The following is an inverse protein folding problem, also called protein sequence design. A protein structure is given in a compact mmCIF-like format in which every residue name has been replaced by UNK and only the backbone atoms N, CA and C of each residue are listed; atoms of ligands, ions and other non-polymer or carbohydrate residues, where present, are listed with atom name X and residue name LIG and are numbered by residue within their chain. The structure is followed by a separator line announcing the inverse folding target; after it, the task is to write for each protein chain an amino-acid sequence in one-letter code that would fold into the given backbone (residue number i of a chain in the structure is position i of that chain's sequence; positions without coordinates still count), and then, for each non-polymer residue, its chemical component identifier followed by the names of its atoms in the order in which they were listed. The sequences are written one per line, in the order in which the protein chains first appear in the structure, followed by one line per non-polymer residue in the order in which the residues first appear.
data_IF_660272474538
#
_entry.id   IF_660272474538
#
_cell.length_a   1.000
_cell.length_b   1.000
_cell.length_c   1.000
_cell.angle_alpha   90.00
_cell.angle_beta   90.00
_cell.angle_gamma   90.00
#
_symmetry.space_group_name_H-M   'P 1'
#
loop_
_entity.id
_entity.type
_entity.pdbx_description
1 polymer ?
#
# COMPACT_ATOMS: atom_id res chain seq x y z
N UNK A 1 -3.83 11.39 8.19
CA UNK A 1 -2.83 12.51 8.03
C UNK A 1 -3.47 13.46 7.53
N UNK A 2 -4.29 14.24 8.46
CA UNK A 2 -5.08 15.64 8.33
C UNK A 2 -4.38 16.89 6.76
N UNK A 3 -5.34 17.49 6.27
CA UNK A 3 -4.81 18.15 4.80
C UNK A 3 -3.30 18.81 6.11
N UNK A 4 -3.50 19.70 7.22
CA UNK A 4 -3.40 20.36 7.83
C UNK A 4 -1.56 19.75 8.10
N UNK A 5 -1.43 18.74 7.79
CA UNK A 5 -0.34 17.82 8.04
C UNK A 5 0.92 18.28 7.09
N UNK A 6 -0.08 18.10 5.89
CA UNK A 6 0.66 19.07 4.53
C UNK A 6 1.25 19.78 4.58
N UNK A 7 0.89 21.24 5.77
CA UNK A 7 1.96 22.17 6.26
C UNK A 7 2.86 21.95 7.09
N UNK A 8 2.84 20.75 7.99
CA UNK A 8 4.01 20.47 8.64
C UNK A 8 4.98 20.02 8.20
N UNK A 9 4.67 19.02 7.17
CA UNK A 9 5.52 17.86 6.56
C UNK A 9 6.39 18.79 5.38
N UNK A 10 5.86 20.51 5.38
CA UNK A 10 6.82 21.63 4.69
C UNK A 10 8.06 21.88 5.53
N UNK A 11 7.44 21.54 7.32
CA UNK A 11 8.22 22.24 8.07
C UNK A 11 9.88 21.99 8.14
N UNK A 12 10.50 20.95 7.34
CA UNK A 12 11.64 20.25 7.23
C UNK A 12 12.66 20.20 5.78
N UNK A 13 11.37 20.86 4.77
CA UNK A 13 12.34 21.62 3.68
C UNK A 13 12.86 22.55 3.56
N UNK A 14 13.57 22.45 2.79
CA UNK A 14 13.95 24.24 2.64
C UNK A 14 13.37 25.09 1.83
N UNK A 15 13.21 26.09 2.21
CA UNK A 15 12.23 27.08 2.35
C UNK A 15 12.42 27.42 0.47
N UNK A 16 11.30 27.32 0.19
CA UNK A 16 10.58 28.22 -1.39
C UNK A 16 10.53 29.27 -0.75
N UNK A 17 11.09 30.21 -1.69
CA UNK A 17 11.38 31.83 -2.00
C UNK A 17 10.39 32.34 -1.02
N UNK A 18 10.57 32.61 0.36
CA UNK A 18 9.75 33.10 1.23
C UNK A 18 9.36 32.99 2.84
N UNK A 19 10.18 31.45 2.84
CA UNK A 19 9.34 30.94 3.90
C UNK A 19 10.59 30.78 4.95
N UNK A 20 10.36 31.29 6.06
CA UNK A 20 11.10 31.54 7.36
C UNK A 20 10.97 29.99 8.06
N UNK A 21 11.48 28.86 7.73
CA UNK A 21 11.59 27.91 8.37
C UNK A 21 12.40 27.73 9.59
N UNK A 22 12.64 27.14 10.22
CA UNK A 22 13.57 27.00 11.07
C UNK A 22 14.51 25.53 10.91
N UNK A 23 15.27 25.65 10.95
CA UNK A 23 16.75 24.77 10.60
C UNK A 23 16.35 23.37 11.40
N UNK A 24 16.20 23.54 12.50
CA UNK A 24 16.14 22.39 13.46
C UNK A 24 14.50 21.47 13.19
N UNK A 25 13.74 22.30 12.15
CA UNK A 25 12.18 21.43 12.02
C UNK A 25 12.70 20.35 10.84
N UNK A 26 12.40 18.80 10.70
CA UNK A 26 12.42 17.85 9.49
C UNK A 26 11.08 17.99 9.45
N UNK A 27 11.24 16.96 8.03
CA UNK A 27 9.93 16.95 7.87
C UNK A 27 10.01 15.71 8.07
N UNK A 28 8.77 15.20 9.23
CA UNK A 28 8.36 14.21 10.13
C UNK A 28 8.05 13.02 8.91
N UNK A 29 7.28 13.45 7.62
CA UNK A 29 6.78 12.20 7.00
C UNK A 29 8.15 11.42 6.26
N UNK A 30 9.21 12.28 5.54
CA UNK A 30 10.77 12.02 5.51
C UNK A 30 11.55 11.08 5.98
N UNK A 31 11.63 11.54 7.15
CA UNK A 31 12.23 10.90 7.96
C UNK A 31 11.49 9.50 8.82
N UNK A 32 10.31 8.93 8.92
CA UNK A 32 9.53 7.87 8.59
C UNK A 32 9.74 7.42 8.20
N UNK A 33 10.16 7.72 6.91
CA UNK A 33 10.25 6.87 5.64
C UNK A 33 11.47 6.59 5.02
N UNK A 34 12.28 6.92 6.06
CA UNK A 34 13.65 6.65 5.83
C UNK A 34 14.54 5.75 6.79
N UNK A 35 14.67 4.30 6.06
CA UNK A 35 15.27 3.28 7.53
C UNK A 35 16.78 3.52 7.83
N UNK A 36 16.95 3.16 8.95
CA UNK A 36 17.92 3.82 9.95
C UNK A 36 19.56 2.82 9.41
N UNK A 37 18.83 1.79 9.21
CA UNK A 37 20.07 0.90 9.27
C UNK A 37 20.49 0.95 7.66
N UNK A 38 19.55 0.72 7.01
CA UNK A 38 20.10 0.40 5.30
C UNK A 38 20.43 1.92 4.70
N UNK A 39 20.01 3.11 5.50
CA UNK A 39 20.12 4.33 4.96
C UNK A 39 19.16 4.67 3.88
N UNK A 40 18.20 4.11 3.52
CA UNK A 40 17.08 4.12 2.05
C UNK A 40 15.71 4.19 2.64
N UNK A 41 15.73 5.34 1.67
CA UNK A 41 14.39 4.96 1.93
C UNK A 41 13.25 4.56 1.62
N UNK A 42 12.04 4.42 1.81
CA UNK A 42 10.97 2.61 2.01
C UNK A 42 10.95 2.40 0.20
N UNK A 43 11.04 3.90 -0.74
CA UNK A 43 10.92 3.46 -2.45
C UNK A 43 12.05 2.58 -2.78
N UNK A 44 13.54 3.05 -2.42
CA UNK A 44 14.43 2.69 -2.84
C UNK A 44 14.54 0.96 -2.27
N UNK A 45 14.45 0.77 -0.81
CA UNK A 45 14.35 -0.65 -0.37
C UNK A 45 13.47 -1.49 -0.99
N UNK A 46 12.19 -1.02 -2.19
CA UNK A 46 11.20 -1.57 -3.06
C UNK A 46 12.44 -1.82 -4.33
N UNK A 47 12.92 -0.58 -4.72
CA UNK A 47 14.02 -0.61 -5.89
C UNK A 47 14.88 -1.90 -5.88
N UNK A 48 15.36 -1.76 -4.94
CA UNK A 48 16.43 -3.14 -4.60
C UNK A 48 15.81 -4.49 -4.60
N UNK A 49 14.47 -4.50 -4.29
CA UNK A 49 13.79 -6.07 -4.15
C UNK A 49 13.68 -6.31 -5.76
N UNK A 50 13.06 -4.92 -6.82
CA UNK A 50 12.62 -4.82 -7.65
C UNK A 50 14.45 -5.78 -8.64
N UNK A 51 15.15 -5.11 -8.14
CA UNK A 51 16.44 -5.39 -8.82
C UNK A 51 16.90 -6.82 -9.05
N UNK A 52 16.38 -7.37 -7.53
CA UNK A 52 17.06 -8.84 -7.23
C UNK A 52 16.30 -9.40 -8.41
N UNK A 53 14.57 -9.04 -7.99
CA UNK A 53 13.56 -10.09 -8.57
C UNK A 53 13.71 -10.14 -9.83
N UNK A 54 14.24 -9.56 -11.09
CA UNK A 54 14.17 -8.91 -12.36
C UNK A 54 12.71 -8.53 -12.51
N UNK A 55 12.23 -7.17 -11.73
CA UNK A 55 10.94 -6.64 -11.46
C UNK A 55 11.29 -5.53 -12.32
N UNK A 56 10.44 -5.10 -13.83
CA UNK A 56 10.89 -4.05 -14.75
C UNK A 56 9.87 -2.69 -14.47
N UNK A 57 9.86 -1.63 -14.83
CA UNK A 57 9.38 -0.44 -15.05
C UNK A 57 7.73 -0.98 -15.49
N UNK A 58 7.56 -1.27 -16.70
CA UNK A 58 6.72 -1.91 -17.32
C UNK A 58 6.11 -2.92 -16.55
N UNK A 59 6.61 -3.96 -16.36
CA UNK A 59 5.75 -4.85 -15.13
C UNK A 59 4.76 -3.72 -13.73
N UNK A 60 6.26 -3.22 -13.59
CA UNK A 60 4.88 -1.87 -12.31
C UNK A 60 4.01 -1.88 -12.42
N UNK A 61 4.45 -0.94 -13.61
CA UNK A 61 2.83 0.41 -14.53
C UNK A 61 2.33 -0.45 -14.97
N UNK A 62 2.37 -2.23 -15.48
CA UNK A 62 1.21 -2.30 -15.86
C UNK A 62 0.36 -3.25 -14.69
N UNK A 63 0.75 -3.30 -13.50
CA UNK A 63 0.04 -3.94 -12.48
C UNK A 63 -0.81 -2.30 -11.94
N UNK A 64 0.44 -1.49 -12.00
CA UNK A 64 -0.40 -0.04 -11.13
C UNK A 64 -1.43 0.50 -11.93
N UNK A 65 -1.58 0.22 -13.83
CA UNK A 65 -2.59 0.49 -13.98
C UNK A 65 -3.92 -0.32 -13.80
N UNK A 66 -3.66 -1.69 -13.84
CA UNK A 66 -5.07 -2.90 -13.32
C UNK A 66 -5.01 -2.07 -12.09
N UNK A 67 -4.63 -1.72 -11.09
CA UNK A 67 -5.06 -1.43 -9.73
C UNK A 67 -5.74 0.02 -9.46
N UNK A 68 -5.47 0.64 -10.33
CA UNK A 68 -6.28 1.60 -10.77
C UNK A 68 -7.76 1.68 -11.76
N UNK A 69 -7.86 0.50 -12.38
CA UNK A 69 -8.74 0.07 -13.57
C UNK A 69 -9.95 -0.60 -12.36
N UNK A 70 -9.24 -1.33 -11.72
CA UNK A 70 -10.10 -2.12 -10.11
C UNK A 70 -10.52 -0.83 -9.46
N UNK A 71 -10.00 -0.49 -8.70
CA UNK A 71 -10.23 1.07 -9.01
C UNK A 71 -11.91 1.70 -9.23
N UNK A 72 -11.45 1.96 -10.24
CA UNK A 72 -12.27 3.12 -11.06
C UNK A 72 -13.72 2.05 -11.21
N UNK A 73 -13.62 0.43 -11.18
CA UNK A 73 -14.57 -0.64 -11.56
C UNK A 73 -15.31 -0.57 -10.15
N UNK A 74 -14.78 -0.44 -9.37
CA UNK A 74 -15.38 -0.73 -7.81
C UNK A 74 -16.35 0.75 -7.51
N UNK A 75 -15.70 1.52 -7.43
CA UNK A 75 -16.69 2.66 -7.73
C UNK A 75 -17.36 2.86 -8.54
N UNK A 76 -17.41 2.51 -9.81
CA UNK A 76 -18.78 2.33 -10.36
C UNK A 76 -19.74 1.25 -10.57
N UNK A 77 -19.40 0.48 -10.02
CA UNK A 77 -20.31 -0.65 -9.67
C UNK A 77 -20.83 -0.37 -8.03
N UNK A 78 -20.52 0.42 -7.47
CA UNK A 78 -20.82 0.80 -5.88
C UNK A 78 -20.26 -0.55 -5.01
N UNK A 79 -19.29 -1.32 -5.46
CA UNK A 79 -18.86 -2.63 -4.41
C UNK A 79 -18.43 -1.95 -3.06
N UNK A 80 -17.63 -0.55 -2.75
CA UNK A 80 -17.77 -0.10 -1.96
C UNK A 80 -18.46 0.88 -1.23
N UNK A 81 -19.59 0.98 -1.05
CA UNK A 81 -20.20 0.99 -0.78
C UNK A 81 -21.14 0.43 0.63
N UNK A 82 -21.18 -0.71 0.71
CA UNK A 82 -20.77 -1.85 1.42
C UNK A 82 -20.07 -1.70 2.75
N UNK A 83 -18.30 -1.34 2.25
CA UNK A 83 -17.57 -1.17 3.26
C UNK A 83 -17.18 0.01 3.46
N UNK A 84 -17.14 0.97 2.56
CA UNK A 84 -17.07 2.65 3.33
C UNK A 84 -18.36 3.44 3.71
N UNK A 85 -17.68 3.44 5.24
CA UNK A 85 -19.00 4.71 5.74
C UNK A 85 -18.40 5.89 5.61
N UNK A 86 -19.85 6.25 4.80
CA UNK A 86 -20.15 7.96 4.87
C UNK A 86 -19.55 8.83 5.78
N UNK A 87 -19.06 10.03 5.95
CA UNK A 87 -18.49 11.22 6.49
C UNK A 87 -19.00 12.43 6.77
N UNK A 88 -18.81 13.22 7.63
CA UNK A 88 -18.94 14.30 7.25
C UNK A 88 -18.17 15.63 7.26
N UNK A 89 -16.97 16.17 7.44
CA UNK A 89 -16.57 16.97 6.92
C UNK A 89 -16.51 18.51 6.63
N UNK A 90 -16.56 19.23 7.18
CA UNK A 90 -16.72 20.75 7.37
C UNK A 90 -18.04 20.81 6.08
N UNK A 91 -18.89 20.33 6.65
CA UNK A 91 -20.74 20.30 5.75
C UNK A 91 -20.55 19.75 4.48
N UNK A 92 -19.35 18.74 4.40
CA UNK A 92 -19.46 18.34 2.83
C UNK A 92 -19.17 16.64 3.37
N UNK A 93 -20.23 15.68 2.65
CA UNK A 93 -20.18 14.01 2.61
C UNK A 93 -19.22 13.82 2.11
N UNK A 94 -17.72 13.04 2.79
CA UNK A 94 -16.95 12.10 2.24
C UNK A 94 -17.16 10.35 2.56
N UNK A 95 -17.30 9.74 1.44
CA UNK A 95 -18.11 8.41 1.15
C UNK A 95 -17.29 7.67 -0.21
N UNK A 96 -17.69 6.57 -0.29
CA UNK A 96 -17.03 5.78 -1.37
C UNK A 96 -16.66 5.70 -2.33
N UNK A 97 -17.05 7.59 -3.02
CA UNK A 97 -16.85 7.81 -4.19
C UNK A 97 -15.73 8.90 -4.40
N UNK A 98 -15.07 9.06 -3.39
CA UNK A 98 -14.58 10.66 -2.90
C UNK A 98 -13.09 9.65 -2.58
N UNK A 99 -12.44 8.63 -3.21
CA UNK A 99 -11.15 8.23 -3.24
C UNK A 99 -10.10 9.78 -4.41
N UNK A 100 -9.05 10.04 -3.87
CA UNK A 100 -8.02 11.38 -4.10
C UNK A 100 -6.67 10.88 -4.72
N UNK A 101 -6.71 9.49 -4.34
CA UNK A 101 -5.52 9.33 -4.87
C UNK A 101 -5.71 8.76 -6.87
N UNK A 102 -6.78 7.98 -6.76
CA UNK A 102 -7.33 7.48 -8.39
C UNK A 102 -7.22 8.09 -9.27
N UNK A 103 -6.54 8.12 -10.37
CA UNK A 103 -6.88 8.91 -11.28
C UNK A 103 -7.93 7.94 -12.67
N UNK A 104 -8.76 8.65 -12.86
CA UNK A 104 -9.59 8.12 -13.73
C UNK A 104 -8.70 7.85 -15.25
N UNK A 105 -9.39 6.63 -15.54
CA UNK A 105 -9.21 6.78 -17.18
C UNK A 105 -6.90 6.06 -16.92
N UNK A 106 -6.83 5.84 -16.14
CA UNK A 106 -5.08 5.48 -15.91
C UNK A 106 -4.83 4.31 -16.67
N UNK A 107 -3.74 4.16 -17.92
CA UNK A 107 -3.08 3.52 -18.31
C UNK A 107 -1.42 2.92 -18.44
N UNK A 108 -1.14 1.83 -18.83
CA UNK A 108 0.06 1.78 -18.73
C UNK A 108 1.24 2.71 -19.25
N UNK A 109 0.28 3.31 -20.61
CA UNK A 109 0.94 4.44 -21.41
C UNK A 109 1.32 5.76 -20.56
N UNK A 110 0.08 6.11 -19.97
CA UNK A 110 0.32 7.28 -19.16
C UNK A 110 1.36 6.79 -18.15
N UNK A 111 1.37 6.06 -17.06
CA UNK A 111 1.97 5.93 -16.24
C UNK A 111 3.44 5.45 -16.92
N UNK A 112 3.92 5.30 -17.98
CA UNK A 112 5.96 5.19 -18.14
C UNK A 112 6.04 6.90 -18.41
N UNK A 113 4.99 7.43 -18.71
CA UNK A 113 5.76 9.14 -18.93
C UNK A 113 6.05 9.41 -17.66
N UNK A 114 5.73 9.03 -16.46
CA UNK A 114 6.06 9.67 -15.32
C UNK A 114 7.48 9.52 -14.82
N UNK A 115 8.47 10.68 -14.28
CA UNK A 115 9.14 10.59 -14.08
C UNK A 115 9.64 10.08 -12.60
N UNK A 116 10.68 8.97 -12.44
CA UNK A 116 11.08 8.45 -11.25
C UNK A 116 11.75 9.63 -10.12
N UNK A 117 11.30 9.36 -8.68
CA UNK A 117 11.69 10.16 -7.91
C UNK A 117 13.01 10.07 -6.97
N UNK A 118 13.56 9.13 -7.41
CA UNK A 118 14.60 9.00 -6.54
C UNK A 118 15.63 8.13 -7.07
N UNK A 119 15.98 8.66 -8.68
CA UNK A 119 17.02 8.78 -9.45
C UNK A 119 16.55 7.90 -10.76
N UNK A 120 17.29 7.99 -11.52
CA UNK A 120 17.14 7.52 -13.33
C UNK A 120 16.72 5.85 -12.71
N UNK A 121 17.48 5.33 -12.32
CA UNK A 121 17.27 3.59 -12.23
C UNK A 121 16.14 3.04 -11.28
N UNK A 122 15.62 4.33 -10.93
CA UNK A 122 14.12 3.70 -9.63
C UNK A 122 12.97 3.46 -10.77
N UNK A 123 12.58 2.34 -10.35
CA UNK A 123 11.27 2.37 -10.72
C UNK A 123 9.76 2.92 -10.09
N UNK A 124 10.25 3.31 -9.37
CA UNK A 124 8.90 4.35 -8.10
C UNK A 124 8.48 5.76 -9.22
N UNK A 125 7.39 5.97 -9.16
CA UNK A 125 6.52 7.19 -9.53
C UNK A 125 5.26 7.09 -8.72
N UNK A 126 4.68 8.48 -8.94
CA UNK A 126 3.79 8.89 -8.59
C UNK A 126 2.51 7.97 -8.93
N UNK A 127 2.05 7.21 -10.14
CA UNK A 127 1.48 6.81 -10.41
C UNK A 127 1.69 5.42 -10.22
N UNK A 128 2.69 4.47 -9.55
CA UNK A 128 2.73 3.61 -9.05
C UNK A 128 3.62 3.05 -7.50
N UNK A 129 2.90 4.31 -6.96
CA UNK A 129 3.18 4.20 -5.58
C UNK A 129 1.97 4.00 -4.65
N UNK A 130 1.77 3.86 -3.52
CA UNK A 130 0.62 4.37 -3.06
C UNK A 130 0.62 5.45 -2.80
N UNK A 131 -0.37 6.07 -2.55
CA UNK A 131 -0.87 7.85 -2.32
C UNK A 131 -0.38 7.78 -0.81
N UNK A 132 0.02 9.57 -0.50
CA UNK A 132 -0.13 10.11 0.87
C UNK A 132 -1.23 10.11 1.34
N UNK A 133 -2.37 9.54 1.75
CA UNK A 133 -3.81 9.85 2.10
C UNK A 133 -4.40 9.44 3.56
N UNK A 134 -5.72 9.69 4.39
CA UNK A 134 -5.85 9.47 5.31
C UNK A 134 -6.84 8.69 5.17
N UNK A 135 -6.88 7.62 5.89
CA UNK A 135 -8.09 6.38 6.53
C UNK A 135 -8.29 6.04 7.78
N UNK A 136 -8.82 5.31 7.65
CA UNK A 136 -9.44 4.44 9.21
C UNK A 136 -10.44 3.25 8.77
N UNK A 137 -9.76 2.39 9.45
CA UNK A 137 -10.65 0.84 9.38
C UNK A 137 -10.85 0.70 10.78
N UNK A 138 -12.18 -0.09 11.50
CA UNK A 138 -12.15 -0.73 12.52
C UNK A 138 -12.95 -2.19 11.78
N UNK A 139 -12.49 -3.07 12.78
CA UNK A 139 -12.79 -4.50 13.06
C UNK A 139 -12.92 -4.96 14.24
N UNK A 140 -14.15 -5.98 14.85
CA UNK A 140 -14.45 -6.58 16.00
C UNK A 140 -13.93 -7.67 16.12
N UNK A 141 -12.98 -8.10 17.09
CA UNK A 141 -12.60 -9.43 17.05
C UNK A 141 -13.10 -9.92 17.97
N UNK A 142 -13.85 -10.97 18.19
CA UNK A 142 -14.27 -11.85 19.43
C UNK A 142 -13.85 -13.10 19.21
N UNK A 143 -13.61 -14.32 20.13
CA UNK A 143 -13.48 -15.91 20.28
C UNK A 143 -14.98 -16.35 20.07
N UNK A 144 -14.92 -17.40 18.94
CA UNK A 144 -16.14 -17.58 18.59
C UNK A 144 -17.32 -18.38 19.28
N UNK A 145 -16.71 -18.66 20.45
CA UNK A 145 -17.95 -18.74 21.93
C UNK A 145 -18.65 -17.08 22.32
N UNK A 146 -17.94 -16.17 22.10
CA UNK A 146 -18.56 -15.00 22.27
C UNK A 146 -19.34 -14.66 21.52
N UNK A 147 -18.64 -14.39 20.20
CA UNK A 147 -19.36 -14.72 18.91
C UNK A 147 -21.40 -15.25 18.91
N UNK A 148 -20.91 -16.64 19.37
CA UNK A 148 -21.94 -17.58 19.50
C UNK A 148 -22.99 -17.30 20.52
N UNK A 149 -22.76 -16.83 21.88
CA UNK A 149 -23.53 -16.32 22.80
C UNK A 149 -24.20 -15.13 22.87
N UNK A 150 -23.47 -14.31 21.91
CA UNK A 150 -23.87 -12.92 21.82
C UNK A 150 -24.91 -12.74 20.53
N UNK A 151 -25.19 -14.09 19.81
CA UNK A 151 -25.89 -13.87 18.35
C UNK A 151 -25.23 -13.53 16.93
N UNK A 152 -23.99 -13.17 17.29
CA UNK A 152 -23.38 -12.50 16.16
C UNK A 152 -22.72 -13.80 15.00
N UNK A 153 -22.80 -13.13 13.60
CA UNK A 153 -22.59 -14.28 12.69
C UNK A 153 -21.44 -13.60 12.20
N UNK A 154 -20.33 -14.27 12.24
CA UNK A 154 -18.77 -13.95 12.00
C UNK A 154 -18.69 -13.67 10.64
N UNK A 155 -17.90 -12.94 9.86
CA UNK A 155 -17.48 -12.42 8.64
C UNK A 155 -16.46 -13.80 8.19
N UNK A 156 -15.44 -13.60 9.14
CA UNK A 156 -14.63 -14.48 8.40
C UNK A 156 -13.60 -15.33 10.03
N UNK A 157 -12.96 -16.28 9.80
CA UNK A 157 -12.28 -16.33 11.39
C UNK A 157 -10.70 -16.75 10.58
N UNK A 158 -9.88 -15.99 11.65
CA UNK A 158 -8.46 -15.75 11.57
C UNK A 158 -7.73 -17.03 12.35
N UNK A 159 -7.47 -17.68 10.63
CA UNK A 159 -6.62 -18.97 11.11
C UNK A 159 -5.28 -18.78 11.43
N UNK A 160 -4.40 -18.17 11.22
CA UNK A 160 -3.22 -18.03 11.42
C UNK A 160 -2.13 -16.35 10.96
N UNK A 161 -1.48 -16.32 12.05
CA UNK A 161 -0.76 -14.89 11.07
C UNK A 161 0.96 -15.86 11.27
N UNK A 162 1.88 -14.68 10.64
CA UNK A 162 3.14 -14.75 10.37
C UNK A 162 3.88 -13.26 10.74
N UNK A 163 4.79 -13.32 12.03
CA UNK A 163 5.82 -11.97 11.68
C UNK A 163 7.01 -12.53 11.22
N UNK A 164 7.53 -11.51 10.80
CA UNK A 164 9.52 -11.82 10.30
C UNK A 164 10.09 -10.85 10.28
N UNK A 165 11.61 -10.98 10.52
CA UNK A 165 12.61 -10.17 10.37
C UNK A 165 12.87 -10.35 9.23
N UNK A 166 13.59 -9.06 8.68
CA UNK A 166 14.64 -9.47 7.10
C UNK A 166 15.54 -8.61 7.20
N UNK A 167 16.21 -8.39 5.84
CA UNK A 167 17.37 -7.76 5.69
C UNK A 167 16.54 -6.33 5.38
N UNK A 168 17.01 -4.95 5.88
CA UNK A 168 16.66 -3.76 5.70
C UNK A 168 16.18 -3.43 4.55
N UNK A 169 17.37 -3.79 3.86
CA UNK A 169 17.49 -3.21 2.59
C UNK A 169 16.46 -3.39 1.44
N UNK A 170 15.79 -4.42 1.96
CA UNK A 170 14.92 -5.10 0.68
C UNK A 170 13.45 -5.43 1.77
N UNK A 171 12.94 -4.86 2.92
CA UNK A 171 11.68 -4.55 3.46
C UNK A 171 10.78 -5.15 2.79
N UNK A 172 11.07 -4.31 2.17
CA UNK A 172 9.65 -4.34 0.59
C UNK A 172 9.20 -5.79 0.50
N UNK A 173 10.26 -6.82 0.96
CA UNK A 173 10.10 -8.41 0.35
C UNK A 173 9.18 -8.86 1.54
N UNK A 174 8.77 -8.64 2.76
CA UNK A 174 8.30 -9.03 4.33
C UNK A 174 6.97 -9.51 3.98
N UNK A 175 6.07 -9.62 2.83
CA UNK A 175 5.18 -10.09 2.37
C UNK A 175 4.96 -11.59 2.16
N UNK A 176 6.40 -11.84 1.53
CA UNK A 176 6.38 -13.34 0.91
C UNK A 176 6.88 -14.30 2.86
N UNK A 177 7.85 -13.50 3.23
CA UNK A 177 8.36 -14.92 4.65
C UNK A 177 7.04 -14.79 5.37
N UNK A 178 6.51 -13.66 5.61
CA UNK A 178 5.27 -13.74 6.49
C UNK A 178 4.22 -14.53 6.04
N UNK A 179 3.46 -14.60 4.84
CA UNK A 179 2.92 -15.35 4.39
C UNK A 179 3.10 -16.76 4.18
N UNK A 180 4.63 -17.19 4.14
CA UNK A 180 4.84 -18.25 4.13
C UNK A 180 4.86 -19.17 5.37
N UNK A 181 5.01 -18.24 6.23
CA UNK A 181 4.71 -18.87 7.93
C UNK A 181 3.40 -18.63 8.32
N UNK A 182 2.80 -18.34 7.54
CA UNK A 182 1.29 -17.83 8.53
C UNK A 182 0.36 -19.46 7.80
N UNK A 183 0.67 -19.24 6.51
CA UNK A 183 0.41 -20.50 5.60
C UNK A 183 0.90 -22.07 6.38
N UNK A 184 2.41 -21.91 6.75
CA UNK A 184 2.93 -23.19 7.31
C UNK A 184 2.00 -23.65 8.45
N UNK A 185 2.07 -22.41 9.72
CA UNK A 185 0.91 -22.35 10.68
C UNK A 185 -0.17 -22.70 10.70
N UNK A 186 -1.08 -22.63 9.50
CA UNK A 186 -2.03 -23.16 9.04
C UNK A 186 -2.05 -24.79 8.72
N UNK A 187 -1.55 -25.08 8.19
CA UNK A 187 -0.93 -26.38 7.80
C UNK A 187 -1.50 -26.59 6.17
N UNK A 188 -1.44 -25.12 5.62
CA UNK A 188 -2.11 -24.52 4.09
C UNK A 188 -0.92 -24.98 3.21
N UNK A 189 -1.45 -24.51 1.92
CA UNK A 189 -0.50 -24.50 0.86
C UNK A 189 -1.27 -22.99 -0.18
N UNK A 190 -0.01 -22.66 -0.58
CA UNK A 190 0.02 -21.38 -1.54
C UNK A 190 -1.53 -21.54 -2.64
N UNK A 191 -1.96 -22.75 -3.34
CA UNK A 191 -2.52 -22.97 -4.12
C UNK A 191 -4.29 -23.28 -3.22
N UNK A 192 -3.85 -23.39 -2.36
CA UNK A 192 -5.16 -23.74 -1.43
C UNK A 192 -5.78 -22.09 -1.19
N UNK A 193 -4.89 -20.99 -1.36
CA UNK A 193 -5.68 -19.81 -1.27
C UNK A 193 -6.55 -18.97 -2.26
N UNK A 194 -7.33 -19.03 -2.70
CA UNK A 194 -8.50 -18.37 -3.12
C UNK A 194 -8.68 -17.12 -3.32
N UNK A 195 -7.52 -16.08 -2.57
CA UNK A 195 -7.53 -14.69 -2.88
C UNK A 195 -6.34 -14.06 -1.47
N UNK A 196 -5.85 -13.04 -2.41
CA UNK A 196 -5.09 -12.43 -1.73
C UNK A 196 -5.30 -10.84 -1.68
N UNK A 197 -4.76 -10.81 0.08
CA UNK A 197 -4.68 -9.07 -0.10
C UNK A 197 -3.13 -8.64 -0.06
N UNK A 198 -2.32 -7.91 -0.92
CA UNK A 198 -1.09 -7.31 -0.94
C UNK A 198 -0.44 -6.03 -0.33
N UNK A 199 -0.69 -5.36 0.38
CA UNK A 199 -0.55 -3.87 0.64
C UNK A 199 0.28 -3.36 -0.48
N UNK A 200 -0.13 -2.87 -1.86
CA UNK A 200 0.75 -2.35 -2.93
C UNK A 200 0.97 -1.09 -2.56
N UNK A 201 2.33 -0.72 -1.69
CA UNK A 201 3.07 0.09 -1.04
C UNK A 201 3.90 0.92 -2.42
N UNK A 202 4.09 -0.08 -3.31
CA UNK A 202 4.88 0.46 -4.58
C UNK A 202 4.41 -0.65 -5.47
N UNK A 203 3.76 -0.87 -6.35
CA UNK A 203 3.70 -1.57 -7.92
C UNK A 203 4.60 -2.57 -7.93
N UNK A 204 6.02 -2.24 -8.01
CA UNK A 204 7.13 -3.20 -8.41
C UNK A 204 7.12 -4.23 -7.20
N UNK A 205 7.09 -3.50 -5.76
CA UNK A 205 7.27 -4.42 -5.02
C UNK A 205 5.96 -5.42 -4.91
N UNK A 206 5.03 -5.16 -5.31
CA UNK A 206 3.63 -6.31 -5.12
C UNK A 206 4.15 -6.73 -6.36
N UNK A 207 4.35 -7.06 -7.75
CA UNK A 207 4.54 -7.81 -8.65
C UNK A 207 6.26 -8.79 -8.06
N UNK A 208 7.03 -7.93 -7.18
CA UNK A 208 8.20 -8.80 -6.85
C UNK A 208 7.73 -9.89 -5.70
N UNK A 209 6.72 -9.55 -4.84
CA UNK A 209 5.93 -10.56 -3.93
C UNK A 209 5.07 -11.67 -4.85
N UNK A 210 4.45 -11.65 -5.44
CA UNK A 210 3.91 -12.28 -6.45
C UNK A 210 4.37 -13.58 -7.43
N UNK A 211 5.39 -12.89 -7.66
CA UNK A 211 6.37 -13.70 -8.46
C UNK A 211 7.12 -14.50 -7.58
N UNK A 212 7.68 -13.95 -6.24
CA UNK A 212 8.08 -15.59 -5.46
C UNK A 212 7.10 -16.16 -4.87
N UNK A 213 6.02 -15.80 -4.37
CA UNK A 213 4.70 -16.66 -4.17
C UNK A 213 4.12 -17.33 -5.10
N UNK A 214 4.33 -17.61 -6.25
CA UNK A 214 3.75 -18.32 -7.66
C UNK A 214 2.51 -17.78 -7.29
N UNK A 215 1.98 -16.98 -7.00
CA UNK A 215 0.58 -16.87 -7.56
C UNK A 215 0.06 -15.91 -8.29
N UNK A 216 -1.14 -15.60 -9.16
CA UNK A 216 -1.72 -15.13 -10.01
C UNK A 216 -2.16 -13.64 -9.99
N UNK A 217 -2.03 -12.55 -10.21
CA UNK A 217 -2.68 -11.56 -10.59
C UNK A 217 -4.05 -11.31 -10.70
N UNK A 218 -4.75 -12.41 -10.67
CA UNK A 218 -6.22 -12.50 -10.93
C UNK A 218 -6.70 -12.90 -9.15
N UNK A 219 -6.05 -13.11 -8.83
CA UNK A 219 -6.40 -13.59 -7.57
C UNK A 219 -6.09 -12.66 -6.13
N UNK A 220 -5.06 -11.44 -6.19
CA UNK A 220 -4.69 -10.49 -5.70
C UNK A 220 -5.27 -9.26 -5.90
#
# INVERSE_FOLDING_TARGET
VLRGTRHINRLGRPPRNGDTLNKDMEDYLFTNLLDSISNKFMAQTSDELCRRMDVTREQADAFAALSHQRTEESIRTGTWSEEIVSIQVDGKTIGPKDEDHFVPGTTRQSLSNLRTHFGPDSLVTAGNASGIVDGAAAVVVKSLDRAKSDGDEPLARIVSWGIVGLEPAIMAYGPVPSSKLALDRAGASIDGVSRWEINEAFAGQAVACMKDLGIDQSIV
#
